data_IF_383080847242
#
_entry.id   IF_383080847242
#
_cell.length_a   1.000
_cell.length_b   1.000
_cell.length_c   1.000
_cell.angle_alpha   90.00
_cell.angle_beta   90.00
_cell.angle_gamma   90.00
#
_symmetry.space_group_name_H-M   'P 1'
#
loop_
_entity.id
_entity.type
_entity.pdbx_description
1 polymer ?
#
# COMPACT_ATOMS: atom_id res chain seq x y z
N UNK A 1 75.68 -33.27 1.20
CA UNK A 1 75.31 -31.39 1.27
C UNK A 1 74.57 -31.34 -0.44
N UNK A 2 73.46 -31.05 -0.44
CA UNK A 2 72.83 -29.95 -1.93
C UNK A 2 71.81 -29.48 -0.90
N UNK A 3 71.10 -28.54 -0.42
CA UNK A 3 69.53 -28.36 -0.11
C UNK A 3 69.75 -27.44 -1.09
N UNK A 4 67.89 -27.84 -1.80
CA UNK A 4 67.65 -27.09 -3.00
C UNK A 4 66.35 -26.41 -2.37
N UNK A 5 66.81 -25.27 -2.79
CA UNK A 5 66.12 -24.08 -2.12
C UNK A 5 64.44 -24.29 -2.63
N UNK A 6 63.50 -24.09 -1.70
CA UNK A 6 61.93 -24.06 -1.85
C UNK A 6 61.50 -22.52 -2.36
N UNK A 7 61.51 -22.05 -3.61
CA UNK A 7 60.83 -20.74 -3.47
C UNK A 7 59.52 -20.77 -4.30
N UNK A 8 58.90 -20.01 -3.24
CA UNK A 8 57.52 -20.17 -2.65
C UNK A 8 56.71 -18.86 -3.49
N UNK A 9 55.76 -18.82 -4.80
CA UNK A 9 55.20 -17.85 -5.52
C UNK A 9 54.08 -17.26 -4.39
N UNK A 10 54.36 -15.97 -3.76
CA UNK A 10 53.27 -14.94 -3.39
C UNK A 10 51.90 -15.01 -4.73
N UNK A 11 50.87 -15.26 -4.63
CA UNK A 11 49.52 -15.34 -5.29
C UNK A 11 49.16 -13.64 -4.78
N UNK A 12 49.47 -12.64 -5.68
CA UNK A 12 48.59 -11.07 -5.57
C UNK A 12 47.36 -11.47 -6.11
N UNK A 13 46.11 -11.20 -5.19
CA UNK A 13 45.09 -11.31 -5.95
C UNK A 13 44.58 -10.07 -5.80
N UNK A 14 44.85 -9.40 -7.53
CA UNK A 14 44.17 -7.95 -7.63
C UNK A 14 42.46 -8.10 -7.43
N UNK A 15 41.76 -7.67 -6.72
CA UNK A 15 40.69 -7.01 -6.64
C UNK A 15 40.37 -6.19 -7.26
N UNK A 16 39.35 -6.01 -8.01
CA UNK A 16 38.73 -4.88 -8.76
C UNK A 16 37.11 -4.59 -7.76
N UNK A 17 37.61 -3.61 -7.22
CA UNK A 17 36.42 -2.98 -6.06
C UNK A 17 35.42 -2.34 -7.47
N UNK A 18 34.65 -3.46 -7.87
CA UNK A 18 33.05 -2.75 -8.57
C UNK A 18 32.61 -1.82 -6.53
N UNK A 19 32.03 -1.03 -6.70
CA UNK A 19 31.65 -0.11 -5.79
C UNK A 19 30.52 -0.08 -6.16
N UNK A 20 29.65 -0.63 -5.05
CA UNK A 20 28.07 -0.48 -5.04
C UNK A 20 27.27 0.87 -5.20
N UNK A 21 26.97 1.39 -6.30
CA UNK A 21 26.49 2.53 -6.75
C UNK A 21 25.17 2.31 -6.17
N UNK A 22 25.12 3.20 -4.78
CA UNK A 22 24.05 3.62 -4.23
C UNK A 22 22.76 4.13 -5.04
N UNK A 23 22.26 3.35 -5.55
CA UNK A 23 20.95 3.86 -6.16
C UNK A 23 20.15 4.82 -4.64
N UNK A 24 19.99 5.90 -4.78
CA UNK A 24 19.11 6.15 -3.81
C UNK A 24 17.82 6.40 -4.79
N UNK A 25 16.77 5.59 -4.07
CA UNK A 25 15.33 5.70 -4.44
C UNK A 25 15.17 7.08 -3.90
N UNK A 26 14.77 7.97 -5.16
CA UNK A 26 14.18 9.05 -5.18
C UNK A 26 12.56 9.35 -4.26
N UNK A 27 12.82 9.41 -3.01
CA UNK A 27 11.77 9.35 -1.92
C UNK A 27 10.39 10.40 -3.06
N UNK A 28 9.07 9.84 -3.48
CA UNK A 28 8.20 10.66 -3.47
C UNK A 28 7.48 11.38 -2.66
N UNK A 29 7.49 12.74 -3.25
CA UNK A 29 7.52 13.55 -2.46
C UNK A 29 5.82 13.62 -1.85
N UNK A 30 5.02 12.89 -1.82
CA UNK A 30 3.72 12.75 -1.14
C UNK A 30 3.77 11.27 -0.59
N UNK A 31 3.47 10.64 0.40
CA UNK A 31 3.28 9.78 1.28
C UNK A 31 1.90 9.95 1.61
N UNK A 32 0.93 9.94 1.17
CA UNK A 32 -0.40 10.24 1.08
C UNK A 32 -1.46 10.99 0.34
N UNK A 33 -2.43 10.79 0.33
CA UNK A 33 -3.55 11.49 -0.54
C UNK A 33 -4.74 11.60 0.51
N UNK A 34 -5.66 12.86 -0.46
CA UNK A 34 -6.60 13.24 0.61
C UNK A 34 -8.06 12.69 -0.68
N UNK A 35 -9.17 11.13 -0.24
CA UNK A 35 -10.08 10.91 -1.32
C UNK A 35 -11.49 11.80 -0.81
N UNK A 36 -11.55 12.66 -1.86
CA UNK A 36 -13.13 13.26 -1.85
C UNK A 36 -14.02 12.46 -2.63
N UNK A 37 -15.10 12.06 -1.56
CA UNK A 37 -16.84 11.25 -2.02
C UNK A 37 -17.02 12.17 -3.36
N UNK A 38 -17.37 11.35 -4.27
CA UNK A 38 -17.95 12.12 -5.60
C UNK A 38 -18.92 11.91 -5.66
N UNK A 39 -19.41 10.34 -5.69
CA UNK A 39 -20.21 9.27 -5.95
C UNK A 39 -20.49 8.62 -4.91
N UNK A 40 -21.53 7.86 -4.52
CA UNK A 40 -21.84 6.40 -2.98
C UNK A 40 -23.56 6.03 -3.16
N UNK A 41 -23.31 4.77 -2.73
CA UNK A 41 -24.63 4.37 -2.45
C UNK A 41 -25.06 4.76 -1.34
N UNK A 42 -24.18 4.95 -0.10
CA UNK A 42 -24.50 4.96 0.85
C UNK A 42 -23.68 6.55 2.12
N UNK A 43 -22.60 6.60 1.52
CA UNK A 43 -21.77 7.90 1.36
C UNK A 43 -22.21 9.30 0.82
N UNK A 44 -22.00 10.35 1.36
CA UNK A 44 -22.06 12.05 1.13
C UNK A 44 -21.06 12.09 0.57
N UNK A 45 -21.49 12.98 -0.46
CA UNK A 45 -20.07 13.86 -1.55
C UNK A 45 -19.47 14.50 -0.41
N UNK A 46 -18.53 14.81 -1.02
CA UNK A 46 -17.63 15.87 -0.17
C UNK A 46 -16.91 15.22 1.01
N UNK A 47 -17.38 13.70 1.99
CA UNK A 47 -16.65 13.41 2.81
C UNK A 47 -15.32 13.23 2.45
N UNK A 48 -14.26 13.00 3.25
CA UNK A 48 -12.89 12.85 3.24
C UNK A 48 -12.64 11.72 3.38
N UNK A 49 -11.65 11.22 3.25
CA UNK A 49 -10.55 10.08 3.60
C UNK A 49 -9.12 10.39 3.69
N UNK A 50 -8.52 10.37 4.48
CA UNK A 50 -6.99 10.63 4.48
C UNK A 50 -6.32 9.23 4.74
N UNK A 51 -5.32 9.27 3.12
CA UNK A 51 -4.36 8.22 3.27
C UNK A 51 -3.17 8.29 3.55
N UNK A 52 -2.51 7.92 5.05
CA UNK A 52 -1.47 7.74 4.95
C UNK A 52 -0.46 7.12 5.34
N UNK A 53 1.16 7.17 5.06
CA UNK A 53 2.06 6.07 5.29
C UNK A 53 1.87 5.29 4.14
N UNK A 54 1.56 5.66 3.32
CA UNK A 54 1.49 4.72 1.66
C UNK A 54 2.51 3.83 0.72
N UNK A 55 4.07 3.91 1.90
CA UNK A 55 5.03 3.26 1.22
C UNK A 55 5.31 2.28 2.49
N UNK A 56 4.13 1.81 3.55
CA UNK A 56 4.09 1.20 4.20
C UNK A 56 3.49 0.26 4.11
N UNK A 57 4.08 -1.14 4.71
CA UNK A 57 3.12 -2.46 4.47
C UNK A 57 1.82 -2.36 5.26
N UNK A 58 1.62 -1.41 6.24
CA UNK A 58 0.53 -1.14 6.88
C UNK A 58 0.20 0.62 6.74
N UNK A 59 -0.65 0.90 5.30
CA UNK A 59 -0.57 2.14 5.87
C UNK A 59 -2.22 2.48 6.48
N UNK A 60 -1.92 3.88 6.93
CA UNK A 60 -3.39 4.03 7.30
C UNK A 60 -4.12 5.17 7.01
N UNK A 61 -5.51 4.79 7.33
CA UNK A 61 -6.99 5.71 6.63
C UNK A 61 -7.39 6.17 7.61
N UNK A 62 -7.64 7.28 7.54
CA UNK A 62 -8.58 8.02 8.23
C UNK A 62 -9.70 8.20 7.98
N UNK A 63 -11.28 7.75 8.68
CA UNK A 63 -12.73 8.07 7.87
C UNK A 63 -13.33 8.93 8.21
N UNK A 64 -14.73 9.54 7.51
CA UNK A 64 -14.86 10.87 7.31
C UNK A 64 -15.49 11.31 8.90
N UNK A 65 -15.63 10.41 9.81
CA UNK A 65 -15.46 10.24 10.97
C UNK A 65 -14.27 11.00 11.94
N UNK A 66 -13.14 10.70 11.41
CA UNK A 66 -12.26 11.30 12.21
C UNK A 66 -11.24 9.94 12.96
N UNK A 67 -12.34 8.83 12.69
CA UNK A 67 -11.47 7.84 13.37
C UNK A 67 -10.48 7.14 12.18
N UNK A 68 -9.47 6.68 12.89
CA UNK A 68 -8.05 6.32 12.18
C UNK A 68 -8.27 4.96 11.93
N UNK A 69 -7.70 4.17 10.85
CA UNK A 69 -7.63 2.62 11.44
C UNK A 69 -6.02 2.00 10.48
N UNK A 70 -5.60 1.31 10.89
CA UNK A 70 -4.40 0.79 9.95
C UNK A 70 -5.60 -0.29 8.88
N UNK A 71 -4.76 -0.19 7.72
CA UNK A 71 -5.02 -1.34 6.47
C UNK A 71 -3.79 -1.49 6.20
N UNK A 72 -4.46 -2.88 5.64
CA UNK A 72 -3.23 -3.62 4.90
C UNK A 72 -3.11 -3.52 3.38
N UNK A 73 -1.99 -3.08 2.63
CA UNK A 73 -1.63 -2.73 1.64
C UNK A 73 -1.45 -4.19 1.07
N UNK A 74 -2.05 -4.53 -0.02
CA UNK A 74 -2.44 -5.88 -0.84
C UNK A 74 -1.70 -5.71 -2.36
N UNK A 75 -1.68 -4.78 -2.73
CA UNK A 75 -1.52 -4.12 -3.71
C UNK A 75 -0.35 -3.42 -4.49
N UNK A 76 0.40 -2.97 -5.14
CA UNK A 76 1.11 -1.48 -5.49
C UNK A 76 1.37 -1.66 -6.55
N UNK A 77 1.29 -0.85 -7.43
CA UNK A 77 2.19 -0.56 -9.03
C UNK A 77 2.27 0.72 -9.34
N UNK A 78 2.49 1.23 -10.07
CA UNK A 78 3.23 2.69 -10.51
C UNK A 78 1.96 3.63 -10.54
N UNK A 79 0.73 3.01 -10.56
CA UNK A 79 -0.69 3.51 -11.24
C UNK A 79 -1.18 3.32 -9.99
N UNK A 80 -1.54 2.28 -8.84
CA UNK A 80 -2.49 1.79 -8.36
C UNK A 80 -1.89 1.61 -7.27
N UNK A 81 -2.68 1.82 -6.08
CA UNK A 81 -2.52 1.33 -4.43
C UNK A 81 -3.82 0.67 -4.30
N UNK A 82 -4.03 -0.80 -3.63
CA UNK A 82 -5.24 -1.45 -2.99
C UNK A 82 -4.80 -1.60 -1.74
N UNK A 83 -5.64 -1.73 -0.75
CA UNK A 83 -5.71 -1.30 0.89
C UNK A 83 -7.08 -1.94 1.12
N UNK A 84 -7.09 -2.87 2.01
CA UNK A 84 -7.99 -3.69 2.62
C UNK A 84 -7.91 -3.22 4.17
N UNK A 85 -9.23 -3.30 4.64
CA UNK A 85 -8.99 -2.56 6.24
C UNK A 85 -10.30 -3.60 6.41
N UNK A 86 -10.21 -4.37 7.32
CA UNK A 86 -11.31 -5.87 8.12
C UNK A 86 -11.73 -5.06 9.30
N UNK A 87 -13.08 -4.91 10.01
CA UNK A 87 -13.71 -4.43 11.19
C UNK A 87 -13.45 -5.14 12.07
N UNK A 88 -12.70 -5.40 13.16
CA UNK A 88 -12.59 -6.44 14.00
C UNK A 88 -13.78 -7.05 14.53
N UNK A 89 -14.88 -6.25 14.55
CA UNK A 89 -16.10 -6.52 15.54
C UNK A 89 -17.21 -6.99 14.58
N UNK A 90 -17.15 -6.50 13.49
CA UNK A 90 -18.80 -6.76 12.33
C UNK A 90 -17.80 -7.57 11.52
N UNK A 91 -16.72 -7.92 11.08
CA UNK A 91 -16.20 -8.42 10.15
C UNK A 91 -16.13 -8.13 8.71
N UNK A 92 -17.04 -6.64 8.39
CA UNK A 92 -17.15 -5.70 7.31
C UNK A 92 -15.37 -5.73 7.03
N UNK A 93 -15.12 -5.58 5.70
CA UNK A 93 -14.49 -5.42 4.64
C UNK A 93 -14.53 -4.24 3.86
N UNK A 94 -13.67 -3.49 3.92
CA UNK A 94 -13.20 -1.96 3.11
C UNK A 94 -12.11 -2.06 2.20
N UNK A 95 -12.42 -2.19 0.47
CA UNK A 95 -11.68 -2.33 -0.08
C UNK A 95 -10.94 -1.02 -0.82
N UNK A 96 -10.04 -0.42 -0.84
CA UNK A 96 -9.60 1.15 -1.49
C UNK A 96 -8.82 0.45 -2.35
N UNK A 97 -9.16 0.99 -3.80
CA UNK A 97 -8.70 1.35 -5.03
C UNK A 97 -8.06 2.88 -5.44
N UNK A 98 -7.21 2.83 -5.06
CA UNK A 98 -6.34 4.45 -5.25
C UNK A 98 -5.79 4.45 -6.90
N UNK A 99 -6.32 5.21 -7.55
CA UNK A 99 -5.34 5.55 -8.40
C UNK A 99 -4.98 6.94 -8.95
N UNK A 100 -3.60 6.51 -8.60
CA UNK A 100 -2.65 7.67 -8.49
C UNK A 100 -2.22 8.98 -10.17
N UNK A 101 -2.21 7.92 -11.14
CA UNK A 101 -2.98 8.69 -12.48
C UNK A 101 -3.44 9.35 -12.69
N UNK A 102 -4.61 8.52 -12.22
CA UNK A 102 -6.48 9.32 -12.91
C UNK A 102 -6.63 10.45 -11.72
N UNK A 103 -6.49 10.65 -10.41
CA UNK A 103 -6.25 10.96 -9.43
C UNK A 103 -7.64 10.73 -8.47
N UNK A 104 -8.19 9.19 -8.63
CA UNK A 104 -9.32 9.09 -8.28
C UNK A 104 -9.02 7.42 -7.26
N UNK A 105 -10.24 7.54 -6.62
CA UNK A 105 -10.40 6.04 -5.81
C UNK A 105 -11.69 5.35 -5.91
N UNK A 106 -11.64 4.38 -5.75
CA UNK A 106 -12.96 3.69 -5.45
C UNK A 106 -12.93 2.77 -4.19
N UNK A 107 -13.82 3.07 -3.24
CA UNK A 107 -14.19 2.77 -2.39
C UNK A 107 -15.57 1.05 -1.84
N UNK A 108 -14.99 -0.04 -2.09
CA UNK A 108 -16.34 -1.28 -2.00
C UNK A 108 -15.94 -1.89 -0.73
N UNK A 109 -17.28 -1.64 -0.22
CA UNK A 109 -17.94 -1.76 1.45
C UNK A 109 -18.65 -3.37 1.53
N UNK A 110 -17.88 -4.37 2.00
CA UNK A 110 -18.93 -5.18 1.83
C UNK A 110 -18.95 -5.78 3.44
N UNK A 111 -20.28 -5.46 4.35
CA UNK A 111 -21.07 -6.34 5.38
C UNK A 111 -20.77 -7.79 5.78
N UNK A 112 -19.97 -8.42 6.27
CA UNK A 112 -20.03 -9.49 6.70
C UNK A 112 -21.29 -10.37 7.44
N UNK A 113 -21.87 -9.32 8.21
CA UNK A 113 -23.04 -9.84 9.40
C UNK A 113 -23.96 -10.20 8.86
N UNK A 114 -24.05 -9.12 7.80
CA UNK A 114 -25.19 -8.29 6.76
C UNK A 114 -25.87 -9.74 5.66
N UNK A 115 -24.46 -10.89 5.27
CA UNK A 115 -24.52 -11.97 4.39
C UNK A 115 -24.27 -12.76 5.01
N UNK A 116 -24.12 -13.49 6.25
CA UNK A 116 -24.30 -15.04 6.80
C UNK A 116 -26.00 -14.92 7.25
N UNK A 117 -26.01 -13.45 8.14
CA UNK A 117 -27.30 -13.67 9.21
C UNK A 117 -28.98 -13.61 8.13
N UNK A 118 -28.99 -12.95 6.76
CA UNK A 118 -30.43 -12.55 6.16
C UNK A 118 -30.48 -13.29 5.13
N UNK A 119 -29.82 -14.04 4.33
CA UNK A 119 -29.94 -14.62 3.57
C UNK A 119 -30.62 -13.57 2.14
N UNK A 120 -30.54 -12.11 2.13
CA UNK A 120 -31.02 -11.28 1.31
C UNK A 120 -29.75 -11.08 0.27
N UNK A 121 -30.12 -10.35 -0.82
CA UNK A 121 -29.38 -10.89 -1.99
C UNK A 121 -28.09 -9.07 -1.35
N UNK A 122 -27.13 -10.09 -1.38
CA UNK A 122 -26.10 -9.21 -0.55
C UNK A 122 -25.43 -9.03 -1.66
N UNK A 123 -25.62 -7.03 -2.09
CA UNK A 123 -24.54 -6.30 -2.82
C UNK A 123 -23.56 -5.44 -2.29
N UNK A 124 -22.38 -5.22 -2.37
CA UNK A 124 -21.13 -4.20 -2.17
C UNK A 124 -22.21 -2.97 -2.19
N UNK A 125 -21.48 -1.79 -1.50
CA UNK A 125 -21.65 -0.72 -1.70
C UNK A 125 -20.51 0.09 -2.41
N UNK A 126 -20.72 0.59 -3.06
CA UNK A 126 -19.71 1.37 -4.46
C UNK A 126 -19.36 2.87 -3.61
N UNK A 127 -18.44 3.54 -3.78
CA UNK A 127 -18.04 4.83 -3.26
C UNK A 127 -17.23 5.52 -4.94
N UNK A 128 -17.21 6.44 -5.37
CA UNK A 128 -16.41 7.03 -5.63
C UNK A 128 -15.68 8.31 -5.32
N UNK A 129 -14.77 8.68 -6.12
CA UNK A 129 -14.43 9.90 -5.40
C UNK A 129 -13.12 10.12 -5.83
N UNK A 130 -12.14 11.70 -5.75
CA UNK A 130 -11.15 11.99 -6.45
C UNK A 130 -10.13 11.90 -5.58
N UNK A 131 -8.95 11.92 -5.83
CA UNK A 131 -7.71 12.14 -4.92
C UNK A 131 -7.47 13.17 -5.24
N UNK A 132 -6.09 14.00 -3.66
CA UNK A 132 -5.75 15.40 -3.78
C UNK A 132 -4.17 15.07 -2.91
#
# INVERSE_FOLDING_TARGET
MHIRQLVMPFLFFLFASFGPGVAYAQASPHDGYIGVVSKADKRKPGQQFTFANLQAQRPFVTFPSGNGEETTKVFEDDETIVLIFIAHLTGSTETFYLNKKRNCFTLIEVGALEATATGADFRPNITYGTLK
#
